data_IF_779140601874
#
_entry.id   IF_779140601874
#
_cell.length_a   1.000
_cell.length_b   1.000
_cell.length_c   1.000
_cell.angle_alpha   90.00
_cell.angle_beta   90.00
_cell.angle_gamma   90.00
#
_symmetry.space_group_name_H-M   'P 1'
#
loop_
_entity.id
_entity.type
_entity.pdbx_description
1 polymer ?
#
# COMPACT_ATOMS: atom_id res chain seq x y z
N UNK A 1 -6.38 -1.29 -3.87
CA UNK A 1 -7.81 -1.36 -4.49
C UNK A 1 -7.81 -2.66 -5.08
N UNK A 2 -8.58 -3.61 -4.63
CA UNK A 2 -8.99 -5.05 -5.76
C UNK A 2 -10.36 -4.44 -5.93
N UNK A 3 -11.45 -3.81 -5.77
CA UNK A 3 -12.84 -3.69 -5.89
C UNK A 3 -13.31 -3.87 -6.90
N UNK A 4 -14.00 -5.36 -7.16
CA UNK A 4 -14.09 -5.68 -7.94
C UNK A 4 -15.94 -5.91 -8.16
N UNK A 5 -16.73 -6.02 -9.28
CA UNK A 5 -18.44 -6.06 -8.81
C UNK A 5 -18.54 -7.01 -8.87
N UNK A 6 -19.62 -8.02 -8.14
CA UNK A 6 -19.38 -9.53 -8.11
C UNK A 6 -18.66 -10.09 -7.48
N UNK A 7 -17.90 -9.72 -7.11
CA UNK A 7 -16.49 -10.63 -6.08
C UNK A 7 -17.09 -11.08 -4.72
N UNK A 8 -16.78 -12.57 -4.71
CA UNK A 8 -17.32 -13.15 -3.23
C UNK A 8 -16.43 -13.12 -2.37
N UNK A 9 -14.75 -12.96 -2.60
CA UNK A 9 -14.24 -12.69 -1.73
C UNK A 9 -12.12 -12.35 -2.77
N UNK A 10 -11.83 -12.19 -1.59
CA UNK A 10 -10.28 -11.68 -1.53
C UNK A 10 -9.38 -12.43 -0.75
N UNK A 11 -8.46 -13.24 -1.26
CA UNK A 11 -6.84 -13.09 -0.53
C UNK A 11 -5.77 -12.92 -1.33
N UNK A 12 -5.36 -11.95 -0.13
CA UNK A 12 -4.18 -11.37 -0.55
C UNK A 12 -2.65 -12.29 0.25
N UNK A 13 -1.85 -11.83 0.03
CA UNK A 13 -0.19 -12.50 0.18
C UNK A 13 -0.12 -12.43 1.75
N UNK A 14 -0.48 -11.21 2.19
CA UNK A 14 -0.85 -10.99 3.73
C UNK A 14 -1.53 -11.73 4.59
N UNK A 15 -2.28 -12.03 3.89
CA UNK A 15 -3.23 -13.70 4.61
C UNK A 15 -4.19 -12.46 4.93
N UNK A 16 -4.63 -11.01 4.35
CA UNK A 16 -5.85 -10.16 4.26
C UNK A 16 -7.22 -10.64 3.40
N UNK A 17 -8.08 -10.33 3.56
CA UNK A 17 -9.52 -10.86 2.71
C UNK A 17 -10.62 -9.67 2.55
N UNK A 18 -9.54 -8.39 2.84
CA UNK A 18 -10.50 -7.35 2.44
C UNK A 18 -10.31 -6.75 1.09
N UNK A 19 -11.10 -6.20 0.74
CA UNK A 19 -10.54 -5.72 -1.13
C UNK A 19 -9.46 -4.30 -1.35
N UNK A 20 -9.16 -3.73 0.03
CA UNK A 20 -8.33 -2.85 0.35
C UNK A 20 -7.43 -3.61 1.49
N UNK A 21 -5.49 -3.49 1.15
CA UNK A 21 -4.81 -3.29 2.31
C UNK A 21 -3.66 -2.09 1.97
N UNK A 22 -3.17 -1.85 3.24
CA UNK A 22 -2.46 -1.11 3.59
C UNK A 22 -1.10 -1.51 4.22
N UNK A 23 0.10 -1.87 3.17
CA UNK A 23 0.99 -2.33 3.41
C UNK A 23 2.26 -1.35 3.66
N UNK A 24 2.96 -1.75 4.94
CA UNK A 24 3.42 -1.37 5.93
C UNK A 24 4.89 -1.56 5.39
N UNK A 25 5.21 -2.06 4.34
CA UNK A 25 6.56 -2.57 3.91
C UNK A 25 7.28 -2.92 2.23
N UNK A 26 7.96 -2.68 1.64
CA UNK A 26 8.50 -2.32 0.24
C UNK A 26 8.26 -3.70 -0.11
N UNK A 27 7.33 -4.18 -0.97
CA UNK A 27 7.49 -5.80 -1.27
C UNK A 27 6.45 -5.70 -2.35
N UNK A 28 6.64 -7.17 -2.79
CA UNK A 28 5.68 -7.64 -4.06
C UNK A 28 4.54 -8.07 -3.15
N UNK A 29 3.38 -7.45 -3.68
CA UNK A 29 1.66 -8.22 -3.00
C UNK A 29 1.03 -9.01 -3.74
N UNK A 30 0.29 -9.89 -3.74
CA UNK A 30 -0.46 -10.33 -5.31
C UNK A 30 -2.30 -10.17 -4.42
N UNK A 31 -2.92 -10.32 -5.04
CA UNK A 31 -4.54 -10.77 -4.57
C UNK A 31 -4.92 -11.57 -5.34
N UNK A 32 -5.46 -12.83 -4.80
CA UNK A 32 -7.09 -13.56 -5.66
C UNK A 32 -8.13 -13.12 -5.38
N UNK A 33 -8.96 -12.87 -6.72
CA UNK A 33 -10.15 -12.58 -5.98
C UNK A 33 -11.25 -13.98 -7.15
N UNK A 34 -12.02 -14.12 -5.97
CA UNK A 34 -13.13 -15.13 -6.24
C UNK A 34 -14.05 -14.15 -7.07
N UNK A 35 -14.17 -14.21 -8.11
CA UNK A 35 -15.46 -13.85 -9.10
C UNK A 35 -16.91 -14.89 -8.93
N UNK A 36 -17.82 -14.43 -9.55
CA UNK A 36 -19.18 -15.09 -9.15
C UNK A 36 -19.32 -15.98 -10.53
N UNK A 37 -19.11 -17.02 -10.69
CA UNK A 37 -19.34 -18.27 -11.41
C UNK A 37 -17.89 -19.32 -11.88
N UNK A 38 -17.26 -18.69 -10.75
CA UNK A 38 -15.77 -20.04 -10.84
C UNK A 38 -14.94 -19.41 -11.81
N UNK A 39 -14.58 -18.21 -11.80
CA UNK A 39 -13.86 -17.31 -12.69
C UNK A 39 -12.76 -16.68 -11.62
N UNK A 40 -11.63 -17.64 -11.44
CA UNK A 40 -10.59 -16.70 -10.11
C UNK A 40 -9.93 -15.40 -10.80
N UNK A 41 -9.47 -14.52 -10.80
CA UNK A 41 -9.07 -13.36 -10.94
C UNK A 41 -7.63 -13.36 -9.75
N UNK A 42 -6.61 -13.21 -10.90
CA UNK A 42 -5.40 -12.68 -9.76
C UNK A 42 -4.75 -11.28 -10.41
N UNK A 43 -4.23 -10.69 -9.33
CA UNK A 43 -3.89 -9.47 -9.68
C UNK A 43 -2.15 -9.30 -8.59
N UNK A 44 -0.79 -8.60 -9.25
CA UNK A 44 0.09 -8.45 -8.78
C UNK A 44 0.46 -7.29 -9.11
N UNK A 45 1.11 -6.32 -8.14
CA UNK A 45 1.72 -4.89 -7.50
C UNK A 45 3.28 -4.99 -6.90
N UNK A 46 3.81 -4.42 -7.12
CA UNK A 46 5.19 -3.80 -6.60
C UNK A 46 4.75 -2.65 -5.30
N UNK A 47 5.06 -3.02 -4.47
CA UNK A 47 5.06 -1.61 -3.42
C UNK A 47 6.08 -0.79 -3.26
N UNK A 48 6.63 -0.12 -2.94
CA UNK A 48 8.13 1.01 -2.76
C UNK A 48 7.56 1.96 -2.08
N UNK A 49 8.27 1.83 -0.68
CA UNK A 49 7.65 2.80 0.55
C UNK A 49 9.03 3.47 0.43
N UNK A 50 9.27 4.65 0.38
CA UNK A 50 9.96 6.24 0.24
C UNK A 50 10.54 6.14 1.65
N UNK A 51 11.66 6.06 2.20
CA UNK A 51 11.98 7.08 3.52
C UNK A 51 11.20 8.17 3.75
N UNK A 52 10.93 8.97 4.89
CA UNK A 52 10.51 10.09 4.94
C UNK A 52 11.87 11.26 4.75
N UNK A 53 11.71 12.27 3.89
CA UNK A 53 12.80 13.29 3.90
C UNK A 53 13.12 13.28 5.06
N UNK A 54 14.81 13.77 5.77
CA UNK A 54 15.03 14.54 6.43
C UNK A 54 15.21 15.51 6.28
N UNK A 55 14.61 16.67 6.91
CA UNK A 55 14.30 18.27 6.59
C UNK A 55 15.45 18.56 8.17
N UNK A 56 16.51 19.13 7.76
CA UNK A 56 17.68 19.65 8.26
C UNK A 56 17.41 21.14 8.01
N UNK A 57 16.89 22.58 8.70
CA UNK A 57 16.49 23.32 8.45
C UNK A 57 18.18 24.46 8.89
N UNK A 58 19.19 23.96 9.10
CA UNK A 58 20.31 24.59 10.04
C UNK A 58 19.97 24.91 11.45
N UNK A 59 21.35 25.46 11.81
CA UNK A 59 21.03 25.70 13.36
C UNK A 59 20.20 27.20 13.25
N UNK A 60 19.51 27.75 14.60
CA UNK A 60 18.67 28.60 14.78
C UNK A 60 19.81 29.62 14.66
N UNK A 61 19.65 31.10 13.66
CA UNK A 61 20.35 32.34 13.94
C UNK A 61 19.55 33.37 14.77
N UNK A 62 20.10 33.33 15.59
CA UNK A 62 20.23 34.94 16.47
C UNK A 62 20.35 35.74 15.17
N UNK A 63 19.61 36.68 15.31
CA UNK A 63 19.77 37.97 14.17
C UNK A 63 20.17 38.89 15.91
N UNK A 64 21.47 39.65 15.49
CA UNK A 64 21.69 40.64 16.54
C UNK A 64 20.80 41.39 16.79
N UNK A 65 20.23 42.05 17.48
CA UNK A 65 20.09 43.60 17.79
C UNK A 65 21.03 44.45 17.75
N UNK A 66 20.59 45.03 16.50
CA UNK A 66 21.44 46.32 15.62
C UNK A 66 21.77 47.56 17.18
#
# INVERSE_FOLDING_TARGET
>A
DATTPGALGYLWSTGATSATISPGVSATYWVEVAGPSGCPGSDTVVVDLLPAPVVDLGPDLDLCPG
#
